data_IF_284210398914
#
_entry.id   IF_284210398914
#
_cell.length_a   1.000
_cell.length_b   1.000
_cell.length_c   1.000
_cell.angle_alpha   90.00
_cell.angle_beta   90.00
_cell.angle_gamma   90.00
#
_symmetry.space_group_name_H-M   'P 1'
#
loop_
_entity.id
_entity.type
_entity.pdbx_description
1 polymer ?
#
# COMPACT_ATOMS: atom_id res chain seq x y z
N UNK A 1 17.84 -5.85 11.35
CA UNK A 1 18.71 -5.96 12.29
C UNK A 1 18.51 -7.03 13.70
N UNK A 2 18.49 -8.14 13.65
CA UNK A 2 18.48 -9.51 14.55
C UNK A 2 19.26 -8.94 15.68
N UNK A 3 20.48 -8.18 16.01
CA UNK A 3 20.71 -7.95 17.18
C UNK A 3 20.22 -7.11 18.03
N UNK A 4 19.48 -5.93 18.04
CA UNK A 4 18.74 -5.31 18.31
C UNK A 4 17.47 -5.66 19.15
N UNK A 5 17.00 -5.54 20.11
CA UNK A 5 16.20 -6.24 20.74
C UNK A 5 15.11 -5.04 20.76
N UNK A 6 14.22 -5.03 20.27
CA UNK A 6 13.37 -4.17 19.97
C UNK A 6 11.80 -4.46 20.91
N UNK A 7 10.72 -3.45 21.27
CA UNK A 7 9.76 -3.56 21.98
C UNK A 7 9.35 -2.53 20.93
N UNK A 8 7.85 -2.53 20.30
CA UNK A 8 6.57 -1.99 19.59
C UNK A 8 5.38 -2.11 20.68
N UNK A 9 5.51 -0.84 21.46
CA UNK A 9 4.26 0.00 22.33
C UNK A 9 2.70 0.32 21.51
N UNK A 10 2.00 -0.03 21.11
CA UNK A 10 1.26 0.35 20.67
C UNK A 10 0.29 1.29 21.67
N UNK A 11 0.31 0.64 23.05
CA UNK A 11 -0.76 1.20 23.77
C UNK A 11 0.71 1.94 24.70
N UNK A 12 0.40 3.62 24.96
CA UNK A 12 0.94 4.26 26.03
C UNK A 12 1.05 4.11 27.42
N UNK A 13 0.40 3.08 27.79
CA UNK A 13 0.21 2.57 28.84
C UNK A 13 0.93 1.42 29.72
N UNK A 14 0.67 0.74 28.67
CA UNK A 14 1.66 -0.51 28.62
C UNK A 14 3.22 -0.44 28.45
N UNK A 15 3.29 0.56 27.59
CA UNK A 15 4.69 0.80 26.96
C UNK A 15 5.90 0.72 28.27
N UNK A 16 5.45 1.26 29.25
CA UNK A 16 7.11 1.27 30.35
C UNK A 16 7.05 -0.17 31.43
N UNK A 17 6.04 -0.71 31.04
CA UNK A 17 6.06 -2.01 32.25
C UNK A 17 6.66 -2.88 31.10
N UNK A 18 6.08 -2.96 29.56
CA UNK A 18 6.98 -4.13 28.62
C UNK A 18 8.53 -3.51 28.68
N UNK A 19 8.60 -2.25 28.65
CA UNK A 19 9.94 -1.82 28.57
C UNK A 19 10.80 -1.99 29.49
N UNK A 20 10.43 -2.09 30.86
CA UNK A 20 11.27 -2.67 31.56
C UNK A 20 11.40 -3.83 31.93
N UNK A 21 10.51 -4.72 31.41
CA UNK A 21 10.26 -6.43 31.14
C UNK A 21 11.30 -7.04 30.22
N UNK A 22 11.07 -6.20 29.19
CA UNK A 22 11.70 -6.71 28.10
C UNK A 22 13.26 -6.31 27.85
N UNK A 23 13.61 -5.30 28.54
CA UNK A 23 15.20 -4.37 27.87
C UNK A 23 14.89 -4.04 26.79
N UNK A 24 14.95 -3.79 26.18
CA UNK A 24 14.70 -3.65 24.38
C UNK A 24 15.73 -2.38 24.48
N UNK A 25 16.77 -2.71 23.60
CA UNK A 25 18.06 -1.62 22.72
C UNK A 25 17.20 -0.45 21.96
N UNK A 26 15.59 -0.85 21.63
CA UNK A 26 14.82 0.27 20.82
C UNK A 26 13.55 -0.28 21.25
N UNK A 27 12.78 0.78 21.40
CA UNK A 27 11.50 1.09 22.07
C UNK A 27 10.55 1.96 21.29
N UNK A 28 9.66 1.92 20.28
CA UNK A 28 8.86 2.33 19.13
C UNK A 28 7.50 2.39 19.41
N UNK A 29 7.48 3.84 19.90
CA UNK A 29 5.98 4.12 20.08
C UNK A 29 5.05 5.28 18.98
N UNK A 30 3.98 4.11 18.89
CA UNK A 30 2.37 4.65 18.18
C UNK A 30 2.62 5.99 18.95
N UNK A 31 2.77 7.50 18.54
CA UNK A 31 1.41 8.87 19.16
C UNK A 31 0.50 8.85 18.18
N UNK A 32 -0.16 8.87 19.48
CA UNK A 32 -1.85 8.81 19.35
C UNK A 32 -2.24 10.10 19.28
N UNK A 33 -1.90 11.06 20.77
CA UNK A 33 -1.86 12.23 21.00
C UNK A 33 -0.84 12.96 21.40
N UNK A 34 -0.96 13.84 21.05
CA UNK A 34 0.69 14.35 21.36
C UNK A 34 1.17 14.69 23.19
N UNK A 35 0.05 15.48 23.51
CA UNK A 35 0.17 15.51 25.14
C UNK A 35 0.56 14.15 26.06
N UNK A 36 -0.03 12.77 25.53
CA UNK A 36 0.28 11.53 26.48
C UNK A 36 1.42 11.00 25.67
N UNK A 37 1.70 11.78 24.42
CA UNK A 37 2.96 10.77 23.93
C UNK A 37 4.09 11.36 24.55
N UNK A 38 4.22 13.02 24.60
CA UNK A 38 5.49 13.87 25.66
C UNK A 38 4.80 13.33 26.86
N UNK A 39 4.39 12.92 27.60
CA UNK A 39 4.33 12.60 29.02
C UNK A 39 4.21 11.35 28.98
N UNK A 40 4.19 9.81 28.17
CA UNK A 40 5.01 8.75 28.15
C UNK A 40 6.35 8.77 27.95
N UNK A 41 6.89 9.72 27.11
CA UNK A 41 8.51 10.20 26.49
C UNK A 41 9.21 10.32 27.24
N UNK A 42 8.55 11.66 28.59
CA UNK A 42 9.24 11.89 29.57
C UNK A 42 9.35 11.25 30.70
N UNK A 43 8.24 10.41 31.13
CA UNK A 43 8.65 8.74 32.20
C UNK A 43 9.77 7.56 31.52
N UNK A 44 9.39 7.23 30.09
CA UNK A 44 10.75 6.38 30.24
C UNK A 44 11.96 7.06 30.06
N UNK A 45 12.48 8.47 30.05
CA UNK A 45 13.56 9.14 29.97
C UNK A 45 13.69 9.42 31.59
N UNK A 46 12.74 9.29 32.57
CA UNK A 46 12.70 9.86 33.88
C UNK A 46 13.20 8.60 34.17
N UNK A 47 12.61 7.41 34.31
CA UNK A 47 13.11 5.78 34.43
C UNK A 47 14.42 5.07 34.74
N UNK A 48 15.08 4.69 35.87
CA UNK A 48 16.65 4.57 35.28
C UNK A 48 15.96 3.22 34.46
N UNK A 49 15.50 2.35 34.64
CA UNK A 49 15.84 1.04 34.07
C UNK A 49 15.78 1.48 32.48
N UNK A 50 15.31 2.42 31.82
CA UNK A 50 14.88 2.51 30.46
C UNK A 50 15.61 3.80 29.48
N UNK A 51 16.57 4.30 30.14
CA UNK A 51 17.66 5.13 29.85
C UNK A 51 18.48 4.96 28.75
N UNK A 52 18.97 3.54 28.61
CA UNK A 52 19.53 3.33 27.47
C UNK A 52 19.19 2.66 26.42
N UNK A 53 17.14 2.73 26.53
CA UNK A 53 16.87 2.49 24.93
C UNK A 53 17.20 3.57 23.94
N UNK A 54 16.85 3.86 22.65
CA UNK A 54 16.78 4.61 21.32
C UNK A 54 14.69 4.27 21.94
N UNK A 55 14.31 5.19 21.68
CA UNK A 55 12.90 5.52 21.55
C UNK A 55 12.48 6.70 20.14
N UNK A 56 11.92 5.84 19.85
CA UNK A 56 11.22 6.41 18.27
C UNK A 56 9.77 6.77 18.39
N UNK A 57 9.51 7.63 17.81
CA UNK A 57 7.65 8.26 17.87
C UNK A 57 7.59 8.49 16.50
N UNK A 58 5.70 7.43 16.16
CA UNK A 58 5.31 7.73 15.43
C UNK A 58 4.35 8.01 15.23
N UNK A 59 4.01 9.22 14.17
CA UNK A 59 2.82 9.95 14.15
C UNK A 59 2.23 10.09 12.78
N UNK A 60 0.62 9.99 12.71
CA UNK A 60 0.06 9.88 11.79
C UNK A 60 -0.49 10.81 11.15
N UNK A 61 -0.64 12.39 12.14
CA UNK A 61 -0.10 13.80 11.11
C UNK A 61 0.58 14.56 12.25
N UNK A 62 1.46 15.07 11.41
CA UNK A 62 2.65 15.49 12.07
C UNK A 62 3.26 16.71 11.59
N UNK A 63 2.87 17.95 12.01
CA UNK A 63 3.27 19.13 12.00
C UNK A 63 4.99 19.74 12.17
N UNK A 64 5.53 20.12 11.57
CA UNK A 64 7.20 20.41 12.04
C UNK A 64 7.12 20.79 13.78
N UNK A 65 6.28 21.33 14.25
CA UNK A 65 5.95 21.79 15.71
C UNK A 65 5.60 21.06 16.76
N UNK A 66 5.17 19.80 16.25
CA UNK A 66 4.97 18.26 17.06
C UNK A 66 6.07 17.73 17.40
N UNK A 67 6.64 17.39 16.14
CA UNK A 67 8.31 16.95 15.89
C UNK A 67 8.80 16.97 16.78
N UNK A 68 9.49 18.39 16.79
CA UNK A 68 10.25 19.46 17.74
C UNK A 68 10.09 18.88 19.40
N UNK A 69 8.29 18.98 19.57
CA UNK A 69 7.68 18.43 20.89
C UNK A 69 8.16 17.44 21.31
N UNK A 70 8.07 16.28 20.64
CA UNK A 70 8.38 15.03 20.70
C UNK A 70 10.11 14.27 20.71
N UNK A 71 10.52 15.49 19.98
CA UNK A 71 12.28 15.45 20.44
C UNK A 71 12.74 16.11 21.19
N UNK A 72 12.04 17.09 21.91
CA UNK A 72 12.49 17.66 23.36
C UNK A 72 11.70 16.70 24.44
N UNK A 73 11.03 15.76 24.16
CA UNK A 73 10.24 14.98 25.54
C UNK A 73 11.17 13.56 25.44
N UNK A 74 11.91 13.59 24.84
CA UNK A 74 13.24 12.88 24.81
C UNK A 74 13.14 11.56 23.73
N UNK A 75 12.52 11.90 22.53
CA UNK A 75 12.55 11.01 21.49
C UNK A 75 13.83 11.11 20.48
N UNK A 76 14.31 9.74 20.39
CA UNK A 76 15.75 9.82 19.43
C UNK A 76 15.04 9.99 18.03
N UNK A 77 14.15 9.94 17.27
CA UNK A 77 13.72 9.73 15.95
C UNK A 77 12.25 10.14 16.40
N UNK A 78 11.90 10.99 15.18
CA UNK A 78 10.14 10.87 15.20
C UNK A 78 9.94 10.35 13.44
N UNK A 79 9.07 10.13 13.14
CA UNK A 79 9.06 9.26 11.83
C UNK A 79 6.75 9.91 11.57
N UNK A 80 6.69 10.11 10.35
CA UNK A 80 5.77 10.32 9.82
C UNK A 80 4.64 9.28 8.62
N UNK A 81 4.18 8.55 9.37
CA UNK A 81 2.96 7.57 8.52
C UNK A 81 2.38 6.35 9.27
N UNK A 82 1.88 5.72 8.60
CA UNK A 82 1.45 4.57 8.99
C UNK A 82 2.23 3.30 8.93
N UNK A 83 2.64 2.63 9.67
CA UNK A 83 4.09 1.68 9.61
C UNK A 83 3.18 0.41 9.97
N UNK A 84 3.50 -0.94 9.29
CA UNK A 84 3.55 -1.76 9.39
C UNK A 84 4.04 -2.42 10.38
N UNK A 85 3.72 -3.03 11.34
CA UNK A 85 4.81 -3.94 12.47
C UNK A 85 5.90 -4.72 11.90
N UNK A 86 5.30 -5.55 10.67
CA UNK A 86 5.83 -6.62 9.92
C UNK A 86 7.30 -5.89 9.56
N UNK A 87 7.15 -4.76 8.65
CA UNK A 87 7.51 -4.01 7.84
C UNK A 87 8.93 -2.99 8.37
N UNK A 88 8.69 -2.79 9.86
CA UNK A 88 9.19 -2.40 10.48
C UNK A 88 11.07 -2.73 10.28
N UNK A 89 11.62 -3.70 10.07
CA UNK A 89 12.99 -4.01 9.55
C UNK A 89 13.49 -3.28 8.58
N UNK A 90 12.95 -3.21 7.67
CA UNK A 90 13.38 -2.64 6.27
C UNK A 90 13.09 -1.45 6.05
N UNK A 91 12.45 -0.71 6.80
CA UNK A 91 12.82 0.36 7.13
C UNK A 91 13.59 1.29 7.78
N UNK A 92 13.32 0.44 9.64
CA UNK A 92 14.50 1.30 10.05
C UNK A 92 16.36 0.82 9.94
N UNK A 93 16.14 -0.40 8.80
CA UNK A 93 17.50 0.10 8.20
C UNK A 93 18.13 0.61 7.15
N UNK A 94 16.83 0.88 6.73
CA UNK A 94 16.55 2.06 5.54
C UNK A 94 17.16 3.85 6.18
N UNK A 95 16.50 3.36 7.47
CA UNK A 95 16.69 5.03 8.30
C UNK A 95 17.87 5.12 9.03
N UNK A 96 18.34 4.20 9.41
CA UNK A 96 19.05 3.99 10.60
C UNK A 96 20.57 3.64 9.69
N UNK A 97 20.54 3.56 8.62
CA UNK A 97 21.86 3.49 7.69
C UNK A 97 22.19 5.12 7.64
N UNK A 98 22.75 5.36 8.79
CA UNK A 98 23.49 6.56 8.83
C UNK A 98 24.97 6.65 8.33
N UNK A 99 25.39 5.98 7.16
CA UNK A 99 26.47 6.11 6.90
C UNK A 99 27.65 6.50 7.34
N UNK A 100 28.81 5.87 8.16
CA UNK A 100 29.79 6.20 8.66
C UNK A 100 30.48 7.42 8.11
N UNK A 101 30.64 8.51 8.78
CA UNK A 101 31.41 9.75 8.15
C UNK A 101 32.70 9.31 8.48
N UNK A 102 33.67 10.06 7.90
CA UNK A 102 35.05 10.32 7.86
C UNK A 102 35.42 11.87 7.98
N UNK A 103 35.48 12.66 8.98
CA UNK A 103 35.62 14.11 8.66
C UNK A 103 36.85 14.09 8.26
N UNK A 104 37.59 14.76 7.68
CA UNK A 104 38.81 15.45 6.66
C UNK A 104 38.82 16.40 5.65
N UNK A 105 39.74 17.39 5.51
CA UNK A 105 39.08 18.14 4.28
C UNK A 105 40.08 17.24 3.34
N UNK A 106 39.01 17.43 2.24
CA UNK A 106 39.59 16.66 1.17
C UNK A 106 39.26 17.98 -0.31
N UNK A 107 40.36 17.52 -1.06
CA UNK A 107 39.75 18.73 -2.38
C UNK A 107 39.13 17.87 -2.87
N UNK A 108 38.26 18.71 -3.55
CA UNK A 108 36.75 18.18 -4.29
C UNK A 108 37.17 19.42 -5.38
N UNK A 109 36.73 18.87 -6.79
CA UNK A 109 36.73 19.63 -8.20
C UNK A 109 34.73 19.64 -8.51
N UNK A 110 34.23 20.78 -8.98
CA UNK A 110 32.80 20.51 -8.95
C UNK A 110 32.40 21.05 -10.55
N UNK A 111 31.93 20.02 -11.15
CA UNK A 111 31.79 20.52 -12.74
C UNK A 111 29.75 20.44 -12.56
N UNK A 112 29.31 21.84 -12.47
CA UNK A 112 28.29 22.28 -11.75
C UNK A 112 27.67 22.26 -13.66
N UNK A 113 26.57 21.24 -13.95
CA UNK A 113 26.34 20.91 -15.16
C UNK A 113 24.88 22.06 -15.61
N UNK A 114 24.49 22.96 -14.77
CA UNK A 114 23.51 24.26 -14.87
C UNK A 114 24.50 24.85 -15.52
N UNK A 115 25.94 25.07 -15.52
CA UNK A 115 26.93 26.24 -15.82
C UNK A 115 27.74 25.59 -16.58
N UNK A 116 27.72 25.05 -17.42
CA UNK A 116 28.14 24.41 -18.56
C UNK A 116 27.56 24.50 -19.91
N UNK A 117 27.76 25.29 -20.82
CA UNK A 117 29.25 25.30 -21.41
C UNK A 117 28.95 27.30 -21.20
N UNK A 118 30.11 27.87 -20.74
CA UNK A 118 30.31 29.29 -20.75
C UNK A 118 31.57 29.10 -20.05
N UNK A 119 32.31 28.55 -20.44
CA UNK A 119 34.21 28.78 -20.57
C UNK A 119 34.66 29.08 -18.98
N UNK A 120 33.53 28.74 -17.73
CA UNK A 120 33.84 28.76 -16.28
C UNK A 120 34.42 27.66 -15.88
N UNK A 121 35.94 28.04 -15.18
CA UNK A 121 36.83 27.14 -14.46
C UNK A 121 35.90 26.02 -13.70
N UNK A 122 36.55 24.92 -13.66
CA UNK A 122 35.68 23.65 -12.72
C UNK A 122 36.12 24.26 -11.07
N UNK A 123 34.51 24.68 -10.26
CA UNK A 123 34.71 24.60 -8.83
C UNK A 123 35.60 23.99 -7.99
N UNK A 124 36.80 24.68 -7.55
CA UNK A 124 37.44 24.26 -6.76
C UNK A 124 36.78 24.36 -4.80
N UNK A 125 36.37 22.99 -4.68
CA UNK A 125 35.88 22.88 -3.26
C UNK A 125 36.38 22.14 -2.21
N UNK A 126 35.93 22.10 -1.09
CA UNK A 126 36.77 21.56 0.52
C UNK A 126 35.66 20.41 0.33
N UNK A 127 35.65 19.21 0.40
CA UNK A 127 34.89 18.15 1.57
C UNK A 127 35.29 18.66 2.94
N UNK A 128 33.96 18.26 3.70
CA UNK A 128 34.93 18.53 5.43
C UNK A 128 34.61 17.11 5.72
N UNK A 129 33.71 16.56 5.20
CA UNK A 129 33.44 14.76 5.36
C UNK A 129 32.92 14.14 4.03
N UNK A 130 32.94 12.72 4.62
CA UNK A 130 32.46 11.90 3.12
C UNK A 130 32.01 10.74 4.26
N UNK A 131 30.96 10.41 3.61
CA UNK A 131 30.21 9.22 3.44
C UNK A 131 29.72 8.07 2.23
N UNK A 132 28.88 6.88 2.29
CA UNK A 132 29.11 6.16 1.52
C UNK A 132 27.83 6.51 0.52
N UNK A 133 27.03 7.32 0.96
CA UNK A 133 25.62 8.60 0.84
C UNK A 133 25.73 9.92 -0.07
N UNK A 134 26.87 10.22 0.67
CA UNK A 134 27.33 12.10 0.07
C UNK A 134 28.06 12.57 1.29
N UNK A 135 28.09 13.73 0.54
CA UNK A 135 29.16 14.57 1.47
C UNK A 135 28.71 15.82 1.90
N UNK A 136 29.44 16.57 2.91
CA UNK A 136 29.39 17.70 3.03
C UNK A 136 30.36 18.99 2.17
N UNK A 137 30.43 19.82 1.59
CA UNK A 137 31.23 20.79 0.82
C UNK A 137 31.42 22.11 1.44
N UNK A 138 32.24 22.81 1.37
CA UNK A 138 33.00 23.89 1.20
C UNK A 138 32.94 24.25 0.07
N UNK A 139 32.13 25.19 -0.71
CA UNK A 139 32.70 25.80 -2.25
C UNK A 139 32.38 27.08 -1.67
N UNK A 140 33.67 28.13 -2.91
CA UNK A 140 33.37 29.49 -3.21
C UNK A 140 32.62 30.17 -3.13
N UNK A 141 31.62 29.63 -3.61
CA UNK A 141 30.33 30.58 -3.88
C UNK A 141 28.95 29.53 -3.39
N UNK A 142 27.65 30.29 -3.36
CA UNK A 142 26.59 29.33 -2.93
C UNK A 142 26.17 28.29 -4.38
N UNK A 143 25.87 27.11 -4.30
CA UNK A 143 25.20 26.05 -5.02
C UNK A 143 23.32 26.30 -4.32
N UNK A 144 22.85 26.17 -5.32
CA UNK A 144 21.10 26.04 -5.40
C UNK A 144 20.91 24.10 -4.91
N UNK A 145 19.35 24.61 -4.31
CA UNK A 145 18.61 23.35 -3.37
C UNK A 145 18.50 22.34 -5.24
N UNK A 146 18.61 21.23 -5.22
CA UNK A 146 18.68 20.11 -6.33
C UNK A 146 19.62 20.21 -7.52
N UNK A 147 20.75 21.10 -7.46
CA UNK A 147 21.48 21.51 -8.35
C UNK A 147 22.77 20.42 -8.43
N UNK A 148 22.39 19.55 -9.67
CA UNK A 148 23.35 18.18 -9.95
C UNK A 148 24.76 18.96 -10.90
N UNK A 149 25.46 18.02 -10.26
CA UNK A 149 26.85 18.16 -10.07
C UNK A 149 27.99 17.18 -10.37
N UNK A 150 28.64 16.60 -11.06
CA UNK A 150 29.76 16.03 -10.72
C UNK A 150 30.97 16.61 -10.07
N UNK A 151 31.26 15.13 -9.34
CA UNK A 151 32.16 15.56 -7.95
C UNK A 151 33.11 14.81 -8.17
N UNK A 152 34.55 15.69 -8.15
CA UNK A 152 35.70 14.67 -8.78
C UNK A 152 36.68 14.84 -7.18
N UNK A 153 36.90 13.65 -6.23
CA UNK A 153 37.16 13.70 -5.24
C UNK A 153 38.54 13.11 -5.23
N UNK A 154 39.24 13.87 -4.45
CA UNK A 154 40.86 13.64 -4.05
C UNK A 154 40.89 12.36 -2.64
N UNK A 155 40.84 10.95 -2.64
CA UNK A 155 40.64 10.47 -1.77
C UNK A 155 42.42 10.11 -1.08
N UNK A 156 42.48 10.56 0.16
CA UNK A 156 43.95 10.18 0.55
C UNK A 156 44.68 8.70 -0.08
N UNK A 157 43.60 7.84 0.49
CA UNK A 157 44.47 6.45 0.28
C UNK A 157 44.01 5.93 -0.99
N UNK A 158 43.83 6.55 -2.08
CA UNK A 158 43.65 6.40 -3.02
C UNK A 158 44.26 6.97 -4.65
N UNK A 159 44.92 6.02 -5.35
CA UNK A 159 45.95 6.46 -6.69
C UNK A 159 45.38 7.59 -7.50
N UNK A 160 43.68 6.75 -7.71
CA UNK A 160 42.66 7.52 -8.73
C UNK A 160 41.57 8.25 -8.06
N UNK A 161 41.57 9.53 -8.95
CA UNK A 161 40.34 10.34 -8.19
C UNK A 161 38.87 9.78 -8.54
N UNK A 162 38.37 9.89 -7.45
CA UNK A 162 36.89 9.39 -7.13
C UNK A 162 35.97 10.29 -7.90
N UNK A 163 34.99 9.67 -9.04
CA UNK A 163 34.15 10.89 -9.74
C UNK A 163 32.82 10.05 -9.32
N UNK A 164 31.95 11.08 -8.76
CA UNK A 164 30.31 10.78 -8.37
C UNK A 164 29.50 11.78 -8.05
N UNK A 165 28.35 11.22 -9.31
CA UNK A 165 27.24 12.15 -9.47
C UNK A 165 26.35 12.58 -7.97
N UNK A 166 26.59 13.83 -7.95
CA UNK A 166 26.20 14.83 -6.42
C UNK A 166 24.91 15.39 -7.08
N UNK A 167 23.95 15.71 -5.96
CA UNK A 167 22.93 16.43 -5.87
C UNK A 167 23.28 17.15 -4.71
N UNK A 168 22.46 18.84 -4.81
CA UNK A 168 22.91 19.53 -3.56
C UNK A 168 21.28 19.35 -2.64
N UNK A 169 21.54 18.90 -1.59
CA UNK A 169 20.58 18.35 -0.68
C UNK A 169 20.18 19.16 0.38
N UNK A 170 21.18 19.65 1.27
CA UNK A 170 21.19 21.22 2.15
C UNK A 170 22.06 21.81 2.24
N UNK A 171 21.64 23.13 2.50
CA UNK A 171 22.13 24.82 2.39
C UNK A 171 22.84 24.76 4.09
N UNK A 172 23.69 25.24 4.30
CA UNK A 172 24.04 25.72 5.70
C UNK A 172 24.52 26.98 5.25
N UNK A 173 23.69 28.18 5.92
CA UNK A 173 24.58 29.58 5.74
C UNK A 173 25.26 29.70 6.74
N UNK A 174 26.33 29.99 6.04
CA UNK A 174 27.72 30.61 6.93
C UNK A 174 28.56 32.21 6.54
N UNK A 175 28.72 33.09 7.58
CA UNK A 175 29.08 34.50 6.65
C UNK A 175 30.32 34.89 5.58
N UNK A 176 31.46 33.68 5.88
CA UNK A 176 32.74 33.35 5.29
C UNK A 176 32.78 32.25 4.29
N UNK A 177 32.13 31.21 4.08
CA UNK A 177 32.33 30.00 2.67
C UNK A 177 31.10 29.57 3.08
N UNK A 178 29.97 29.50 2.13
CA UNK A 178 28.49 28.89 1.87
C UNK A 178 28.90 27.23 1.72
N UNK A 179 28.15 26.07 2.70
CA UNK A 179 28.31 25.06 3.19
C UNK A 179 27.15 24.42 2.22
N UNK A 180 27.50 23.20 1.69
CA UNK A 180 25.96 22.60 1.04
C UNK A 180 26.32 20.62 1.34
N UNK A 181 25.73 20.42 2.04
CA UNK A 181 25.34 18.77 1.97
C UNK A 181 24.95 18.29 0.72
N UNK A 182 26.19 17.75 -0.68
CA UNK A 182 25.58 16.53 -0.87
C UNK A 182 25.06 15.20 -1.23
N UNK A 183 24.43 14.95 -1.82
CA UNK A 183 23.92 13.46 -1.38
C UNK A 183 24.24 12.99 -2.94
N UNK A 184 25.03 11.93 -2.81
CA UNK A 184 25.37 10.87 -4.00
C UNK A 184 23.73 10.01 -5.02
N UNK A 185 23.73 10.46 -5.94
CA UNK A 185 23.06 10.44 -6.77
C UNK A 185 23.26 8.60 -7.89
N UNK A 186 24.93 8.34 -8.05
CA UNK A 186 25.53 7.90 -8.81
C UNK A 186 27.07 7.88 -7.87
N UNK A 187 27.13 6.40 -8.05
CA UNK A 187 28.71 5.92 -7.48
C UNK A 187 29.07 5.05 -8.09
N UNK A 188 30.08 5.18 -9.91
CA UNK A 188 30.03 4.37 -10.76
C UNK A 188 31.70 3.87 -10.50
N UNK A 189 31.15 2.45 -10.69
CA UNK A 189 32.61 1.05 -10.34
C UNK A 189 32.80 1.21 -9.39
N UNK A 190 34.07 0.65 -8.73
CA UNK A 190 34.58 0.37 -7.31
C UNK A 190 34.06 2.07 -6.22
N UNK A 191 33.99 2.65 -6.33
CA UNK A 191 33.41 4.23 -5.81
C UNK A 191 33.24 4.10 -4.78
N UNK A 192 32.22 3.36 -4.55
CA UNK A 192 31.12 2.73 -3.09
C UNK A 192 32.23 2.05 -2.28
N UNK A 193 32.88 0.91 -2.77
CA UNK A 193 34.09 0.19 -1.83
C UNK A 193 34.67 0.90 -1.40
N UNK A 194 35.76 2.32 -2.48
CA UNK A 194 36.36 2.70 -1.92
C UNK A 194 36.11 4.09 -0.79
N UNK A 195 35.33 4.53 -1.10
CA UNK A 195 34.62 5.14 -0.09
C UNK A 195 34.81 4.95 1.10
N UNK A 196 33.84 3.70 1.32
CA UNK A 196 33.14 2.33 2.21
C UNK A 196 35.10 2.15 3.23
N UNK A 197 36.04 1.30 2.30
CA UNK A 197 37.31 1.44 3.07
C UNK A 197 38.10 2.22 3.16
N UNK A 198 37.64 3.44 2.83
CA UNK A 198 38.92 5.17 3.14
C UNK A 198 37.96 5.79 4.30
N UNK A 199 36.11 5.32 4.81
CA UNK A 199 35.83 5.64 5.68
C UNK A 199 36.37 4.76 6.68
N UNK A 200 36.31 3.45 6.71
CA UNK A 200 36.84 2.44 7.85
C UNK A 200 38.00 2.82 8.08
N UNK A 201 39.02 3.27 7.01
CA UNK A 201 40.70 3.23 7.85
C UNK A 201 40.86 4.03 8.54
N UNK A 202 40.69 5.06 8.82
CA UNK A 202 41.02 5.93 9.77
C UNK A 202 42.60 6.51 9.83
N UNK A 203 42.97 7.49 9.29
CA UNK A 203 43.82 8.55 9.61
C UNK A 203 44.87 8.55 8.54
N UNK A 204 45.66 9.85 7.92
CA UNK A 204 46.85 10.37 7.15
C UNK A 204 46.68 11.55 6.36
N UNK A 205 47.61 11.96 6.03
CA UNK A 205 47.50 13.29 5.45
C UNK A 205 48.56 12.47 4.17
N UNK A 206 47.31 13.06 2.43
CA UNK A 206 48.03 12.42 1.83
C UNK A 206 49.38 12.95 1.14
N UNK A 207 50.30 12.84 0.22
CA UNK A 207 51.62 13.62 -0.35
C UNK A 207 50.64 13.99 -1.89
N UNK A 208 51.04 15.30 -2.33
CA UNK A 208 50.79 15.64 -3.94
C UNK A 208 51.23 14.84 -5.18
N UNK A 209 50.17 14.68 -5.68
CA UNK A 209 50.96 13.67 -7.18
C UNK A 209 50.26 14.76 -8.61
N UNK A 210 51.38 14.53 -9.60
CA UNK A 210 51.36 15.30 -10.68
C UNK A 210 50.48 15.09 -11.96
N UNK A 211 50.50 15.85 -12.95
CA UNK A 211 49.27 16.35 -13.70
C UNK A 211 49.35 15.49 -15.13
N UNK A 212 50.18 14.30 -15.31
CA UNK A 212 50.46 13.71 -16.90
C UNK A 212 49.44 12.45 -16.92
N UNK A 213 48.56 12.30 -15.60
CA UNK A 213 47.84 11.02 -15.90
C UNK A 213 46.08 11.39 -16.02
N UNK A 214 46.01 12.51 -16.29
CA UNK A 214 44.64 13.39 -16.40
C UNK A 214 43.39 13.13 -18.21
N UNK A 215 44.23 12.85 -18.91
CA UNK A 215 43.38 12.99 -20.16
C UNK A 215 43.21 11.74 -20.83
N UNK A 216 43.27 10.53 -20.57
CA UNK A 216 42.83 9.46 -21.34
C UNK A 216 41.73 8.49 -20.23
N UNK A 217 41.14 9.26 -19.20
CA UNK A 217 40.27 8.41 -18.16
C UNK A 217 38.66 9.06 -18.82
N UNK A 218 38.70 10.85 -19.66
CA UNK A 218 37.22 11.12 -19.38
C UNK A 218 37.06 10.66 -20.73
N UNK A 219 37.46 9.94 -21.47
CA UNK A 219 36.56 9.57 -22.85
C UNK A 219 35.98 7.90 -21.85
N UNK A 220 36.59 7.06 -21.71
CA UNK A 220 35.80 6.01 -20.88
C UNK A 220 34.96 6.14 -19.60
N UNK A 221 34.91 6.73 -18.97
CA UNK A 221 34.37 7.13 -17.61
C UNK A 221 32.82 7.48 -18.26
N UNK A 222 32.43 8.51 -19.47
CA UNK A 222 31.61 9.01 -19.90
C UNK A 222 30.52 8.22 -20.50
N UNK A 223 31.14 6.99 -20.89
CA UNK A 223 29.96 5.64 -21.19
C UNK A 223 29.54 4.90 -20.12
N UNK A 224 30.08 5.04 -19.06
CA UNK A 224 30.11 3.63 -17.98
C UNK A 224 28.56 4.73 -16.82
N UNK A 225 28.98 5.94 -17.36
CA UNK A 225 28.11 7.28 -16.09
C UNK A 225 26.30 7.30 -16.97
N UNK A 226 26.41 6.79 -18.51
CA UNK A 226 24.92 6.80 -19.08
C UNK A 226 24.56 5.45 -18.52
N UNK A 227 25.17 4.54 -18.50
CA UNK A 227 25.00 3.70 -17.79
C UNK A 227 24.04 3.43 -16.64
N UNK A 228 24.75 4.01 -15.86
CA UNK A 228 24.57 3.61 -14.79
C UNK A 228 23.18 4.75 -14.25
N UNK A 229 23.01 6.01 -15.02
CA UNK A 229 21.81 6.38 -14.84
C UNK A 229 20.61 5.74 -15.61
N UNK A 230 20.73 4.89 -16.81
CA UNK A 230 19.88 4.41 -17.40
C UNK A 230 19.43 3.39 -16.00
N UNK A 231 19.84 2.29 -15.26
CA UNK A 231 19.95 1.78 -14.53
C UNK A 231 19.15 2.10 -13.48
N UNK A 232 19.21 3.40 -12.43
CA UNK A 232 18.37 4.21 -12.08
C UNK A 232 17.08 4.04 -12.13
N UNK A 233 16.68 5.04 -13.46
CA UNK A 233 15.60 5.22 -14.48
C UNK A 233 15.26 3.71 -14.43
N UNK A 234 15.55 3.17 -15.13
CA UNK A 234 15.04 1.38 -15.44
C UNK A 234 14.67 0.86 -14.05
N UNK A 235 15.02 0.81 -12.70
CA UNK A 235 14.49 0.29 -11.07
C UNK A 235 13.34 1.13 -11.47
N UNK A 236 13.54 2.57 -11.16
CA UNK A 236 12.19 3.50 -10.46
C UNK A 236 11.09 2.66 -11.83
N UNK A 237 11.37 2.68 -13.18
CA UNK A 237 10.40 2.46 -14.09
C UNK A 237 9.61 1.09 -13.78
N UNK A 238 10.93 0.35 -13.10
CA UNK A 238 10.32 -1.24 -12.83
C UNK A 238 8.98 -1.59 -11.81
N UNK A 239 9.93 -0.59 -10.78
CA UNK A 239 8.85 -0.23 -9.68
C UNK A 239 7.39 0.15 -10.19
N UNK A 240 7.42 0.61 -10.87
CA UNK A 240 6.00 1.49 -11.22
C UNK A 240 5.19 0.23 -12.01
N UNK A 241 5.84 -0.42 -12.75
CA UNK A 241 5.80 -1.13 -14.31
C UNK A 241 4.86 -2.43 -13.25
N UNK A 242 5.70 -2.71 -11.85
CA UNK A 242 5.94 -3.80 -11.35
C UNK A 242 4.03 -3.76 -10.45
N UNK A 243 3.38 -2.74 -10.62
CA UNK A 243 2.11 -2.55 -9.70
C UNK A 243 0.79 -3.16 -10.08
N UNK A 244 0.01 -3.73 -9.58
CA UNK A 244 -1.33 -4.20 -10.19
C UNK A 244 -1.84 -3.33 -10.76
N UNK A 245 -1.74 -2.17 -9.99
CA UNK A 245 -2.94 -1.18 -10.04
C UNK A 245 -2.05 -0.22 -11.58
N UNK A 246 -2.68 0.47 -12.49
CA UNK A 246 -2.74 1.09 -13.74
C UNK A 246 -2.06 2.15 -12.93
N UNK A 247 -1.35 2.67 -13.08
CA UNK A 247 -0.83 3.97 -12.37
C UNK A 247 -0.30 4.90 -13.92
N UNK A 248 -1.11 6.48 -13.90
CA UNK A 248 -1.50 7.42 -14.70
C UNK A 248 -0.87 8.38 -13.89
N UNK A 249 0.36 9.16 -14.56
CA UNK A 249 1.14 10.57 -14.01
C UNK A 249 0.46 11.61 -15.12
N UNK A 250 0.18 12.73 -14.40
CA UNK A 250 -0.74 13.42 -15.36
C UNK A 250 0.04 15.04 -14.72
N UNK A 251 0.33 15.79 -15.96
CA UNK A 251 0.77 17.48 -15.36
C UNK A 251 -0.60 18.31 -15.07
N UNK A 252 -0.79 19.27 -14.69
CA UNK A 252 -1.71 20.44 -14.54
C UNK A 252 -2.83 20.73 -15.60
N UNK A 253 -2.36 20.44 -16.38
CA UNK A 253 -3.08 20.46 -17.78
C UNK A 253 -4.38 19.20 -17.70
N UNK A 254 -3.66 18.34 -16.96
CA UNK A 254 -4.50 16.77 -17.45
C UNK A 254 -3.79 16.22 -18.39
N UNK A 255 -2.65 16.65 -19.04
CA UNK A 255 -1.74 15.85 -19.98
C UNK A 255 -0.81 14.50 -19.42
N UNK A 256 -1.17 13.04 -20.30
CA UNK A 256 -0.26 11.96 -19.54
C UNK A 256 1.30 12.09 -19.69
N UNK A 257 1.95 12.16 -18.75
CA UNK A 257 3.67 12.00 -18.64
C UNK A 257 3.97 11.27 -18.62
N UNK A 258 3.08 10.12 -17.49
CA UNK A 258 3.77 8.75 -17.20
C UNK A 258 2.61 7.70 -17.05
N UNK A 259 2.61 6.22 -17.79
CA UNK A 259 1.41 5.14 -17.96
C UNK A 259 2.47 4.15 -17.81
N UNK A 260 2.21 3.17 -16.93
CA UNK A 260 2.52 1.80 -16.58
C UNK A 260 2.02 1.09 -17.47
N UNK A 261 2.96 -0.13 -17.23
CA UNK A 261 2.59 -1.13 -18.10
C UNK A 261 1.03 -2.17 -18.01
N UNK A 262 0.74 -1.69 -16.78
CA UNK A 262 -0.80 -2.12 -15.66
C UNK A 262 -1.41 -1.08 -16.60
N UNK A 263 -1.67 -0.23 -16.36
CA UNK A 263 -2.64 1.04 -17.22
C UNK A 263 -2.72 0.52 -18.79
N UNK A 264 -1.61 0.35 -19.57
CA UNK A 264 -1.51 -0.11 -21.12
C UNK A 264 -2.38 -1.65 -21.15
N UNK A 265 -2.81 -2.34 -20.63
CA UNK A 265 -3.38 -3.39 -19.97
C UNK A 265 -4.11 -3.51 -19.75
N UNK A 266 -4.90 -2.56 -18.79
CA UNK A 266 -6.42 -2.15 -18.40
C UNK A 266 -6.98 -1.15 -19.73
N UNK A 267 -6.22 -0.26 -20.27
CA UNK A 267 -7.01 0.89 -21.13
C UNK A 267 -7.02 0.38 -22.51
N UNK A 268 -5.56 -0.78 -22.64
CA UNK A 268 -5.50 -1.42 -24.50
C UNK A 268 -4.84 -0.02 -24.81
N UNK A 269 -4.33 1.34 -24.64
CA UNK A 269 -3.15 2.10 -25.66
C UNK A 269 -1.73 1.73 -25.06
N UNK A 270 -0.90 2.04 -25.76
CA UNK A 270 0.56 1.50 -25.20
C UNK A 270 0.96 3.08 -25.22
N UNK A 271 2.05 3.35 -24.07
CA UNK A 271 2.68 4.50 -23.85
C UNK A 271 2.72 5.24 -24.71
N UNK A 272 3.21 4.90 -25.28
CA UNK A 272 3.70 5.53 -26.68
C UNK A 272 2.46 6.91 -28.02
N UNK A 273 0.86 6.67 -27.60
CA UNK A 273 0.44 6.94 -27.82
C UNK A 273 -0.66 7.81 -27.09
N UNK A 274 -0.13 7.44 -26.00
CA UNK A 274 -1.06 8.65 -25.12
C UNK A 274 -0.35 9.20 -24.21
N UNK A 275 1.28 9.22 -24.08
CA UNK A 275 2.06 10.53 -24.07
C UNK A 275 1.58 11.79 -24.59
N UNK A 276 2.05 12.68 -23.98
CA UNK A 276 1.69 14.24 -23.67
C UNK A 276 -0.19 14.79 -24.34
N UNK A 277 -0.96 13.20 -24.15
CA UNK A 277 -2.14 13.77 -24.85
C UNK A 277 -3.29 13.71 -23.07
N UNK A 278 -4.69 14.25 -23.51
CA UNK A 278 -5.10 14.72 -22.79
C UNK A 278 -5.74 13.51 -22.16
N UNK A 279 -5.47 13.06 -20.70
CA UNK A 279 -5.96 11.89 -20.25
C UNK A 279 -7.60 11.66 -20.61
N UNK A 280 -8.36 12.94 -20.33
CA UNK A 280 -9.74 13.18 -20.25
C UNK A 280 -10.06 12.72 -21.39
N UNK A 281 -9.55 13.40 -22.64
CA UNK A 281 -9.94 12.09 -23.95
C UNK A 281 -10.25 11.02 -24.40
N UNK A 282 -8.50 10.33 -23.82
CA UNK A 282 -8.36 9.23 -24.16
C UNK A 282 -9.02 8.03 -23.35
N UNK A 283 -9.06 8.61 -21.93
CA UNK A 283 -9.25 7.42 -20.93
C UNK A 283 -11.03 7.75 -20.34
N UNK A 284 -11.77 9.01 -20.16
CA UNK A 284 -12.69 9.34 -19.82
C UNK A 284 -13.69 9.23 -20.72
N UNK A 285 -15.04 8.47 -20.68
CA UNK A 285 -15.84 8.82 -21.86
C UNK A 285 -16.52 10.32 -22.12
N UNK A 286 -16.87 10.21 -23.40
CA UNK A 286 -17.09 11.81 -23.71
C UNK A 286 -18.16 12.12 -22.96
N UNK A 287 -19.17 12.05 -22.23
CA UNK A 287 -20.27 12.74 -20.92
C UNK A 287 -19.15 13.14 -19.62
N UNK A 288 -18.20 12.40 -19.41
CA UNK A 288 -17.72 12.71 -18.30
C UNK A 288 -16.16 13.93 -18.36
N UNK A 289 -16.34 14.26 -19.78
CA UNK A 289 -15.51 14.79 -20.17
C UNK A 289 -15.23 15.90 -19.45
N UNK A 290 -16.19 16.79 -19.09
CA UNK A 290 -16.40 18.23 -18.71
C UNK A 290 -16.35 18.11 -17.42
N UNK A 291 -16.77 17.14 -16.49
CA UNK A 291 -16.84 16.62 -15.14
C UNK A 291 -15.33 16.91 -14.79
N UNK A 292 -14.80 16.23 -15.18
CA UNK A 292 -13.21 15.84 -15.01
C UNK A 292 -12.14 16.62 -15.11
N UNK A 293 -12.32 17.84 -16.24
CA UNK A 293 -12.36 18.89 -16.33
C UNK A 293 -12.21 20.32 -15.12
N UNK A 294 -13.73 20.29 -15.06
CA UNK A 294 -13.95 20.85 -13.97
C UNK A 294 -13.52 21.00 -12.63
N UNK A 295 -13.19 19.48 -12.54
CA UNK A 295 -12.64 18.91 -10.96
C UNK A 295 -11.51 19.69 -10.55
N UNK A 296 -10.94 19.73 -11.80
CA UNK A 296 -9.34 19.80 -11.69
C UNK A 296 -8.82 21.12 -11.70
N UNK A 297 -9.69 21.61 -12.68
CA UNK A 297 -9.68 23.45 -12.39
C UNK A 297 -10.02 23.75 -10.91
N UNK A 298 -11.29 22.98 -10.82
CA UNK A 298 -11.52 23.44 -9.14
C UNK A 298 -10.53 23.16 -8.28
N UNK A 299 -9.63 22.24 -8.42
CA UNK A 299 -8.25 21.70 -7.45
C UNK A 299 -7.23 22.66 -7.41
N UNK A 300 -6.77 23.03 -9.05
CA UNK A 300 -5.79 23.76 -8.80
C UNK A 300 -6.24 25.07 -8.61
N UNK A 301 -7.13 25.72 -8.51
CA UNK A 301 -7.84 27.36 -7.84
C UNK A 301 -7.88 26.53 -6.25
N UNK A 302 -7.34 25.61 -5.62
CA UNK A 302 -7.38 25.83 -3.64
C UNK A 302 -8.62 25.05 -3.89
N UNK A 303 -9.44 24.86 -4.24
CA UNK A 303 -10.95 24.09 -4.19
C UNK A 303 -10.90 22.66 -3.67
N UNK A 304 -11.39 21.62 -2.88
CA UNK A 304 -11.55 20.62 -3.13
C UNK A 304 -11.72 19.54 -4.46
N UNK A 305 -11.53 18.47 -4.89
CA UNK A 305 -12.08 17.75 -5.58
C UNK A 305 -12.51 16.56 -5.08
N UNK A 306 -13.72 15.72 -5.84
CA UNK A 306 -14.24 14.68 -5.12
C UNK A 306 -13.52 13.70 -5.67
N UNK A 307 -12.54 13.39 -6.43
CA UNK A 307 -11.16 12.34 -6.97
C UNK A 307 -10.42 12.68 -6.22
N UNK A 308 -9.49 13.62 -5.35
CA UNK A 308 -8.33 13.33 -4.90
C UNK A 308 -8.21 13.14 -3.67
N UNK A 309 -7.48 12.33 -3.35
CA UNK A 309 -7.26 11.98 -2.36
C UNK A 309 -8.10 11.14 -1.44
N UNK A 310 -9.36 10.23 -2.37
CA UNK A 310 -10.13 9.08 -2.39
C UNK A 310 -10.26 8.45 -3.79
N UNK A 311 -10.81 7.35 -3.44
CA UNK A 311 -11.11 5.97 -3.99
C UNK A 311 -12.42 6.12 -4.36
N UNK A 312 -13.17 6.89 -5.81
CA UNK A 312 -14.16 6.94 -6.43
C UNK A 312 -14.32 5.74 -7.88
N UNK A 313 -15.29 4.88 -7.60
CA UNK A 313 -16.09 4.65 -8.29
C UNK A 313 -16.48 5.49 -9.85
N UNK A 314 -15.89 5.27 -10.90
CA UNK A 314 -16.49 6.07 -12.30
C UNK A 314 -16.50 4.95 -12.97
N UNK A 315 -16.66 5.49 -14.58
CA UNK A 315 -16.77 4.81 -15.93
C UNK A 315 -14.89 5.10 -16.31
N UNK A 316 -14.48 4.45 -17.12
CA UNK A 316 -13.24 4.88 -17.79
C UNK A 316 -13.80 4.44 -19.64
N UNK A 317 -12.80 4.53 -20.52
CA UNK A 317 -12.83 4.30 -21.93
C UNK A 317 -11.75 3.37 -22.57
N UNK A 318 -11.93 2.18 -22.64
CA UNK A 318 -10.71 1.57 -23.43
C UNK A 318 -9.96 1.84 -24.72
N UNK A 319 -9.23 1.59 -25.39
CA UNK A 319 -8.83 1.87 -26.84
C UNK A 319 -9.51 0.76 -28.17
N UNK A 320 -10.54 0.34 -27.44
CA UNK A 320 -11.72 -0.29 -28.59
C UNK A 320 -13.14 0.39 -28.72
N UNK A 321 -13.11 1.40 -27.22
CA UNK A 321 -14.08 2.35 -27.08
C UNK A 321 -15.26 2.08 -26.11
N UNK A 322 -14.86 0.75 -25.95
CA UNK A 322 -15.98 0.10 -24.89
C UNK A 322 -15.33 0.63 -23.20
N UNK A 323 -16.69 0.96 -22.87
CA UNK A 323 -17.07 1.77 -21.60
C UNK A 323 -16.69 0.37 -20.21
N UNK A 324 -16.09 0.84 -19.41
CA UNK A 324 -15.54 -0.35 -18.10
C UNK A 324 -15.71 0.70 -16.70
N UNK A 325 -16.29 -0.16 -15.48
CA UNK A 325 -15.98 0.20 -14.60
C UNK A 325 -14.91 0.48 -13.99
N UNK A 326 -14.41 1.52 -13.34
CA UNK A 326 -13.00 2.03 -12.68
C UNK A 326 -13.12 2.48 -11.46
N UNK A 327 -12.68 1.94 -10.56
CA UNK A 327 -11.96 2.55 -9.30
C UNK A 327 -11.07 3.57 -9.11
N UNK A 328 -11.07 4.70 -9.47
CA UNK A 328 -10.24 5.95 -9.35
C UNK A 328 -9.57 6.70 -7.94
N UNK A 329 -8.33 6.75 -7.83
CA UNK A 329 -7.65 7.16 -6.91
C UNK A 329 -7.18 8.26 -7.66
N UNK A 330 -6.84 9.90 -7.31
CA UNK A 330 -5.83 10.50 -7.94
C UNK A 330 -5.31 11.14 -6.45
N UNK A 331 -4.01 11.20 -6.55
CA UNK A 331 -2.90 11.63 -5.52
C UNK A 331 -2.07 13.01 -6.22
N UNK A 332 -1.86 13.97 -5.49
CA UNK A 332 -0.98 15.18 -5.94
C UNK A 332 0.17 14.96 -5.60
N UNK A 333 1.19 15.56 -6.52
CA UNK A 333 2.33 15.19 -6.02
C UNK A 333 3.00 16.44 -6.58
N UNK A 334 4.37 17.02 -5.33
CA UNK A 334 5.29 17.96 -6.01
C UNK A 334 6.29 17.47 -6.33
N UNK A 335 6.46 18.48 -7.38
CA UNK A 335 8.09 17.86 -8.14
C UNK A 335 8.64 19.47 -8.33
N UNK A 336 9.63 19.49 -7.62
CA UNK A 336 10.35 21.13 -7.77
C UNK A 336 8.84 22.16 -7.78
N UNK A 337 8.72 23.10 -8.31
CA UNK A 337 7.79 23.60 -8.73
C UNK A 337 6.78 23.69 -9.67
N UNK A 338 6.27 22.45 -9.69
CA UNK A 338 5.56 22.22 -10.87
C UNK A 338 4.63 20.52 -9.88
N UNK A 339 3.26 20.67 -9.88
CA UNK A 339 2.60 19.86 -9.94
C UNK A 339 1.88 19.02 -10.23
N UNK A 340 2.23 17.83 -9.76
CA UNK A 340 1.95 16.45 -11.02
C UNK A 340 0.30 15.79 -10.16
N UNK A 341 0.26 14.74 -10.89
CA UNK A 341 -0.89 13.96 -10.27
C UNK A 341 -0.61 12.75 -10.77
N UNK A 342 -0.52 11.58 -9.92
CA UNK A 342 -1.05 10.22 -9.87
C UNK A 342 -2.20 9.91 -9.83
N UNK A 343 -2.31 8.98 -11.36
CA UNK A 343 -3.68 8.10 -10.79
C UNK A 343 -3.86 7.39 -10.88
N UNK A 344 -4.38 6.59 -9.76
CA UNK A 344 -4.52 5.44 -9.95
C UNK A 344 -5.78 4.50 -10.59
N UNK A 345 -5.74 3.44 -11.67
CA UNK A 345 -6.60 2.82 -12.32
C UNK A 345 -6.55 1.48 -12.01
N UNK A 346 -7.91 1.26 -11.51
CA UNK A 346 -7.99 -0.54 -10.65
C UNK A 346 -9.55 -0.67 -12.18
N UNK A 347 -9.21 -1.76 -12.52
CA UNK A 347 -10.50 -2.37 -13.23
C UNK A 347 -11.04 -3.14 -12.25
N UNK A 348 -12.70 -2.97 -12.37
CA UNK A 348 -13.40 -2.90 -11.38
C UNK A 348 -14.66 -4.18 -12.07
N UNK A 349 -14.44 -4.31 -13.66
CA UNK A 349 -15.04 -5.14 -14.26
C UNK A 349 -15.34 -6.39 -14.02
N UNK A 350 -14.01 -7.22 -13.54
CA UNK A 350 -14.91 -8.79 -13.10
C UNK A 350 -15.39 -8.62 -11.65
N UNK A 351 -14.83 -8.24 -11.22
CA UNK A 351 -15.97 -8.12 -9.02
C UNK A 351 -17.53 -7.52 -9.51
N UNK A 352 -17.71 -6.68 -10.67
CA UNK A 352 -19.29 -6.15 -10.98
C UNK A 352 -19.72 -7.91 -11.75
N UNK A 353 -18.92 -8.33 -12.40
CA UNK A 353 -19.73 -9.30 -13.44
C UNK A 353 -20.01 -10.78 -12.09
N UNK A 354 -18.78 -10.93 -11.19
CA UNK A 354 -19.30 -11.87 -10.29
C UNK A 354 -20.40 -11.29 -9.57
N UNK A 355 -20.36 -10.05 -8.86
CA UNK A 355 -21.68 -9.86 -8.48
C UNK A 355 -22.75 -9.81 -8.88
N UNK A 356 -22.86 -9.32 -9.89
CA UNK A 356 -23.97 -9.70 -11.26
C UNK A 356 -24.37 -10.77 -11.41
N UNK A 357 -23.62 -11.84 -11.41
CA UNK A 357 -23.76 -13.35 -11.31
C UNK A 357 -24.37 -13.95 -10.45
N UNK A 358 -23.41 -13.37 -9.00
CA UNK A 358 -24.42 -14.64 -8.09
C UNK A 358 -25.69 -13.69 -7.90
N UNK A 359 -25.72 -12.49 -7.96
CA UNK A 359 -27.17 -11.60 -8.16
C UNK A 359 -27.98 -12.11 -8.80
N UNK A 360 -27.81 -12.81 -10.01
CA UNK A 360 -28.99 -13.58 -11.28
C UNK A 360 -28.86 -14.69 -10.45
N UNK A 361 -28.07 -15.50 -10.02
CA UNK A 361 -28.32 -16.83 -9.68
C UNK A 361 -29.30 -16.99 -8.60
N UNK A 362 -29.14 -16.12 -7.37
CA UNK A 362 -29.97 -15.76 -6.28
C UNK A 362 -31.51 -15.42 -6.48
N UNK A 363 -31.23 -14.66 -7.46
CA UNK A 363 -32.90 -14.22 -8.58
C UNK A 363 -33.30 -15.65 -9.26
N UNK A 364 -32.94 -16.45 -9.80
CA UNK A 364 -33.01 -17.41 -10.28
C UNK A 364 -33.37 -18.86 -9.24
N UNK A 365 -32.60 -18.97 -8.11
CA UNK A 365 -32.79 -19.71 -7.63
C UNK A 365 -33.86 -19.52 -6.26
N UNK A 366 -34.39 -18.28 -5.87
CA UNK A 366 -35.47 -17.76 -5.62
C UNK A 366 -36.66 -17.82 -6.23
N UNK A 367 -36.47 -17.68 -7.48
CA UNK A 367 -37.82 -17.60 -8.41
C UNK A 367 -38.14 -18.98 -8.64
N UNK A 368 -37.24 -20.44 -8.61
CA UNK A 368 -37.45 -21.48 -8.93
C UNK A 368 -37.98 -22.17 -7.51
N UNK A 369 -37.29 -21.86 -5.97
CA UNK A 369 -37.97 -22.23 -5.16
C UNK A 369 -39.12 -21.58 -4.91
N UNK A 370 -39.56 -20.11 -4.96
CA UNK A 370 -41.13 -20.10 -4.93
C UNK A 370 -41.88 -20.50 -5.71
N UNK A 371 -41.75 -20.41 -7.07
CA UNK A 371 -42.40 -20.72 -8.24
C UNK A 371 -42.84 -22.39 -8.45
N UNK A 372 -41.54 -23.27 -7.86
CA UNK A 372 -42.65 -24.70 -7.75
C UNK A 372 -43.70 -24.80 -6.79
N UNK A 373 -44.23 -25.76 -7.22
CA UNK A 373 -45.77 -26.16 -6.46
C UNK A 373 -45.86 -27.30 -5.57
N UNK A 374 -44.66 -28.43 -5.19
CA UNK A 374 -44.04 -29.22 -4.67
C UNK A 374 -43.48 -27.83 -3.39
N UNK A 375 -44.40 -28.39 -2.20
CA UNK A 375 -43.57 -28.16 -0.48
C UNK A 375 -42.61 -28.33 -0.53
N UNK A 376 -41.49 -27.63 -0.45
CA UNK A 376 -40.11 -27.66 -0.43
C UNK A 376 -39.70 -26.81 1.04
N UNK A 377 -38.67 -26.90 1.99
CA UNK A 377 -37.85 -26.56 3.09
C UNK A 377 -35.91 -26.35 2.86
N UNK A 378 -35.82 -25.71 3.63
CA UNK A 378 -34.56 -25.35 3.52
C UNK A 378 -34.03 -25.69 5.03
N UNK A 379 -33.33 -26.99 5.53
CA UNK A 379 -33.33 -26.57 6.85
C UNK A 379 -31.41 -26.95 7.37
N UNK A 380 -30.98 -26.18 8.66
CA UNK A 380 -29.92 -26.31 8.97
C UNK A 380 -29.35 -27.76 9.30
N UNK A 381 -27.88 -27.73 9.72
CA UNK A 381 -27.40 -29.33 10.38
C UNK A 381 -28.35 -29.40 11.78
N UNK A 382 -29.24 -28.33 12.39
CA UNK A 382 -30.09 -28.69 13.63
C UNK A 382 -31.34 -29.13 13.60
N UNK A 383 -31.50 -28.99 12.03
CA UNK A 383 -32.91 -29.67 11.63
C UNK A 383 -34.14 -28.31 11.93
N UNK A 384 -33.50 -27.01 11.75
CA UNK A 384 -34.26 -25.41 11.85
C UNK A 384 -34.66 -24.83 10.39
N UNK A 385 -35.44 -24.97 10.23
CA UNK A 385 -36.16 -24.17 9.55
C UNK A 385 -35.53 -22.73 8.41
N UNK A 386 -34.63 -23.13 7.54
CA UNK A 386 -33.65 -21.60 7.34
C UNK A 386 -34.63 -20.93 6.13
N UNK A 387 -34.95 -21.71 5.36
CA UNK A 387 -36.08 -21.07 4.43
C UNK A 387 -37.09 -21.94 3.91
N UNK A 388 -38.29 -21.43 3.54
CA UNK A 388 -39.39 -22.42 3.40
C UNK A 388 -40.16 -21.23 1.80
N UNK A 389 -40.55 -22.55 1.08
CA UNK A 389 -41.37 -21.97 -0.34
C UNK A 389 -42.82 -21.91 0.34
N UNK A 390 -43.82 -21.28 -0.26
CA UNK A 390 -45.20 -20.99 -0.20
C UNK A 390 -45.78 -21.78 -0.48
N UNK A 391 -45.74 -22.77 -1.52
CA UNK A 391 -46.12 -24.85 -1.05
C UNK A 391 -46.18 -25.08 0.53
N UNK A 392 -44.92 -24.76 0.91
CA UNK A 392 -44.55 -25.26 2.25
C UNK A 392 -45.16 -24.59 3.48
N UNK A 393 -45.67 -23.41 2.75
CA UNK A 393 -46.37 -22.43 3.67
C UNK A 393 -48.07 -22.85 3.65
N UNK A 394 -48.56 -23.24 2.80
CA UNK A 394 -50.09 -23.51 2.11
C UNK A 394 -49.81 -25.24 3.25
N UNK A 395 -49.33 -25.88 2.98
CA UNK A 395 -48.98 -27.46 3.73
C UNK A 395 -49.12 -27.55 5.06
N UNK A 396 -48.06 -26.67 6.10
CA UNK A 396 -48.21 -26.24 7.41
C UNK A 396 -49.43 -25.58 7.86
N UNK A 397 -50.14 -25.16 7.04
CA UNK A 397 -51.38 -23.79 7.27
C UNK A 397 -50.55 -22.47 8.20
N UNK A 398 -49.51 -22.52 7.59
CA UNK A 398 -48.52 -21.26 8.56
C UNK A 398 -47.71 -20.19 7.47
N UNK A 399 -47.85 -19.21 8.58
CA UNK A 399 -46.91 -18.10 7.65
C UNK A 399 -45.51 -18.61 7.66
N UNK A 400 -44.90 -17.78 6.20
CA UNK A 400 -43.30 -18.33 6.28
C UNK A 400 -42.47 -17.65 7.87
N UNK A 401 -42.93 -16.98 8.19
CA UNK A 401 -42.72 -16.25 9.58
C UNK A 401 -42.79 -17.37 10.59
N UNK A 402 -43.45 -17.76 10.69
CA UNK A 402 -43.64 -18.35 11.73
C UNK A 402 -43.28 -19.95 12.02
N UNK A 403 -42.80 -20.61 10.49
CA UNK A 403 -41.66 -21.26 10.08
C UNK A 403 -40.32 -21.43 10.68
N UNK A 404 -39.92 -19.98 9.82
CA UNK A 404 -38.46 -19.90 10.22
C UNK A 404 -37.78 -19.91 11.53
N UNK A 405 -36.88 -20.62 11.64
CA UNK A 405 -36.30 -20.80 13.01
C UNK A 405 -36.63 -21.64 13.98
N UNK A 406 -37.47 -22.31 13.79
CA UNK A 406 -38.42 -23.64 14.20
C UNK A 406 -38.11 -25.24 13.51
N UNK A 407 -37.85 -25.94 14.58
CA UNK A 407 -37.53 -27.39 14.54
C UNK A 407 -38.34 -28.17 13.65
N UNK A 408 -38.04 -29.01 12.45
CA UNK A 408 -38.80 -29.70 12.11
C UNK A 408 -39.54 -30.75 12.95
N UNK A 409 -39.31 -31.01 13.87
CA UNK A 409 -40.00 -32.34 15.16
C UNK A 409 -41.06 -31.33 15.53
N UNK A 410 -40.73 -30.17 15.94
CA UNK A 410 -41.84 -29.56 16.12
C UNK A 410 -43.16 -29.84 15.80
N UNK A 411 -43.29 -30.05 14.48
CA UNK A 411 -44.50 -30.18 14.04
C UNK A 411 -44.91 -31.60 13.39
N UNK A 412 -44.14 -32.35 14.09
CA UNK A 412 -44.56 -34.34 13.61
C UNK A 412 -45.03 -34.46 15.24
N UNK A 413 -46.13 -35.10 14.97
CA UNK A 413 -46.64 -36.20 16.34
C UNK A 413 -45.62 -36.74 17.27
N UNK A 414 -45.68 -36.58 18.28
CA UNK A 414 -45.06 -37.04 19.11
C UNK A 414 -44.97 -38.74 19.30
N UNK A 415 -43.65 -39.36 19.02
CA UNK A 415 -42.92 -40.66 18.75
C UNK A 415 -42.89 -41.06 17.54
N UNK A 416 -42.38 -39.96 16.72
CA UNK A 416 -42.04 -39.69 15.30
C UNK A 416 -40.79 -40.21 15.45
N UNK A 417 -40.41 -41.36 14.24
CA UNK A 417 -38.88 -41.40 13.99
C UNK A 417 -37.95 -40.41 13.65
N UNK A 418 -38.58 -39.18 13.34
CA UNK A 418 -37.78 -38.39 12.33
C UNK A 418 -36.90 -37.77 12.98
N UNK A 419 -36.29 -37.61 13.82
CA UNK A 419 -35.40 -36.64 14.74
C UNK A 419 -34.24 -37.82 14.91
N UNK A 420 -34.56 -39.41 14.79
CA UNK A 420 -33.56 -40.48 14.58
C UNK A 420 -33.02 -40.82 13.06
N UNK A 421 -34.14 -40.09 12.27
CA UNK A 421 -33.96 -40.10 10.87
C UNK A 421 -32.60 -38.95 10.10
N UNK A 422 -33.52 -37.73 10.84
CA UNK A 422 -32.45 -36.53 10.62
C UNK A 422 -31.05 -36.75 11.28
N UNK A 423 -30.74 -37.60 11.91
CA UNK A 423 -29.22 -37.76 13.11
C UNK A 423 -28.66 -38.15 11.89
N UNK A 424 -29.22 -39.53 11.31
CA UNK A 424 -28.55 -40.05 10.28
C UNK A 424 -28.87 -39.46 8.81
N UNK A 425 -28.80 -38.24 8.78
CA UNK A 425 -28.73 -37.79 7.26
C UNK A 425 -27.06 -37.29 6.94
N UNK A 426 -26.63 -37.10 8.31
CA UNK A 426 -24.73 -36.92 7.81
C UNK A 426 -24.40 -38.00 6.91
N UNK A 427 -24.80 -39.12 7.27
CA UNK A 427 -24.13 -40.87 6.91
C UNK A 427 -24.60 -41.34 5.47
N UNK A 428 -25.89 -40.78 5.19
CA UNK A 428 -26.49 -41.67 4.14
C UNK A 428 -26.76 -40.36 3.00
N UNK A 429 -26.74 -39.44 2.99
CA UNK A 429 -26.67 -38.30 2.04
C UNK A 429 -28.19 -37.68 1.32
N UNK A 430 -29.07 -39.06 1.36
CA UNK A 430 -30.33 -39.12 1.35
C UNK A 430 -31.05 -40.00 1.93
N UNK A 431 -32.12 -39.06 2.77
CA UNK A 431 -33.04 -39.91 3.25
C UNK A 431 -34.60 -39.55 2.92
N UNK A 432 -35.22 -41.06 2.87
CA UNK A 432 -36.39 -41.17 2.58
C UNK A 432 -37.50 -41.09 3.70
N UNK A 433 -38.37 -40.77 4.58
CA UNK A 433 -39.66 -41.32 5.49
C UNK A 433 -40.59 -40.54 5.50
N UNK A 434 -41.50 -41.41 6.07
CA UNK A 434 -43.00 -40.78 6.30
C UNK A 434 -43.03 -40.14 7.79
N UNK A 435 -43.99 -39.23 8.14
CA UNK A 435 -44.49 -38.60 9.31
C UNK A 435 -45.44 -38.43 9.10
N UNK A 436 -46.39 -38.16 10.26
CA UNK A 436 -47.62 -37.17 10.26
C UNK A 436 -47.56 -35.98 10.62
N UNK A 437 -48.02 -34.46 10.01
CA UNK A 437 -47.48 -33.51 10.13
C UNK A 437 -48.59 -33.11 11.26
N UNK A 438 -48.67 -32.43 12.13
CA UNK A 438 -49.24 -31.95 13.10
C UNK A 438 -49.98 -30.24 12.56
N UNK A 439 -50.89 -30.30 12.35
CA UNK A 439 -51.68 -28.32 11.59
C UNK A 439 -52.69 -27.70 12.44
N UNK A 440 -52.21 -26.69 13.00
CA UNK A 440 -52.54 -25.97 13.67
C UNK A 440 -54.78 -25.68 13.17
N UNK A 441 -55.50 -26.31 14.01
CA UNK A 441 -56.87 -26.73 13.85
C UNK A 441 -57.35 -27.03 12.57
N UNK A 442 -56.48 -27.91 12.00
CA UNK A 442 -56.83 -28.86 10.83
C UNK A 442 -56.69 -30.54 10.75
N UNK A 443 -56.80 -30.97 10.69
CA UNK A 443 -56.33 -32.85 9.90
C UNK A 443 -55.19 -32.74 10.20
N UNK A 444 -54.43 -33.51 10.58
CA UNK A 444 -52.69 -34.19 10.45
C UNK A 444 -53.08 -34.97 8.96
N UNK A 445 -51.64 -34.12 8.77
CA UNK A 445 -51.55 -35.12 7.25
C UNK A 445 -50.14 -36.29 7.17
N UNK A 446 -50.77 -37.12 6.61
CA UNK A 446 -49.64 -37.82 5.81
C UNK A 446 -48.19 -37.34 5.01
N UNK A 447 -47.39 -36.68 5.55
CA UNK A 447 -46.24 -36.77 4.84
C UNK A 447 -45.45 -37.27 4.95
N UNK A 448 -44.66 -37.54 3.15
CA UNK A 448 -43.86 -38.23 3.04
C UNK A 448 -42.50 -37.35 2.43
N UNK A 449 -41.65 -37.18 3.18
CA UNK A 449 -40.59 -36.53 3.12
C UNK A 449 -39.10 -37.26 2.34
N UNK A 450 -38.50 -36.38 1.67
CA UNK A 450 -37.47 -36.74 0.88
C UNK A 450 -36.43 -35.90 1.40
N UNK A 451 -35.25 -36.07 1.77
CA UNK A 451 -34.53 -34.99 2.74
C UNK A 451 -32.79 -35.78 1.78
N UNK A 452 -32.61 -33.98 0.64
CA UNK A 452 -31.23 -34.33 0.33
C UNK A 452 -30.37 -33.31 1.22
N UNK A 453 -29.04 -34.16 1.83
CA UNK A 453 -27.70 -33.52 2.55
C UNK A 453 -26.93 -32.00 1.62
N UNK A 454 -26.79 -31.04 2.41
CA UNK A 454 -25.69 -30.96 1.51
C UNK A 454 -25.65 -30.16 0.39
N UNK A 455 -26.81 -29.20 0.41
CA UNK A 455 -27.20 -28.46 -1.31
C UNK A 455 -26.70 -27.59 -0.88
N UNK A 456 -26.13 -26.67 0.65
CA UNK A 456 -25.38 -25.60 0.62
C UNK A 456 -24.11 -26.28 2.24
N UNK A 457 -23.14 -25.92 2.42
CA UNK A 457 -22.40 -26.22 3.57
C UNK A 457 -23.40 -26.20 4.51
N UNK A 458 -23.63 -27.17 5.44
CA UNK A 458 -24.60 -26.86 6.70
C UNK A 458 -25.62 -26.61 6.37
N UNK A 459 -26.70 -26.56 5.08
CA UNK A 459 -27.96 -27.03 4.60
C UNK A 459 -28.32 -28.15 3.82
N UNK A 460 -29.74 -28.23 4.16
CA UNK A 460 -30.28 -29.44 3.65
C UNK A 460 -31.91 -28.93 2.67
N UNK A 461 -31.60 -29.76 1.73
CA UNK A 461 -33.43 -29.72 1.17
C UNK A 461 -34.16 -30.37 1.57
N UNK A 462 -35.51 -30.29 1.83
CA UNK A 462 -36.50 -31.22 2.89
C UNK A 462 -37.67 -31.11 0.89
N UNK A 463 -38.33 -32.23 0.16
CA UNK A 463 -39.47 -32.21 -0.18
C UNK A 463 -40.35 -32.86 0.62
N UNK A 464 -41.17 -32.18 0.89
CA UNK A 464 -42.72 -32.60 1.55
C UNK A 464 -44.02 -32.79 0.42
N UNK A 465 -44.39 -34.61 0.37
CA UNK A 465 -45.42 -34.56 -0.30
C UNK A 465 -46.56 -34.59 0.91
N UNK A 466 -47.76 -34.81 0.34
CA UNK A 466 -49.29 -35.04 1.08
C UNK A 466 -49.33 -35.95 0.45
N UNK A 467 -49.61 -37.66 1.30
CA UNK A 467 -49.72 -38.40 0.54
C UNK A 467 -50.88 -39.06 1.42
N UNK A 468 -51.99 -38.18 2.16
CA UNK A 468 -53.11 -38.82 2.78
C UNK A 468 -53.78 -39.29 1.99
N UNK A 469 -54.02 -38.63 1.11
CA UNK A 469 -55.63 -39.48 0.06
C UNK A 469 -54.96 -40.65 -0.54
N UNK A 470 -53.71 -40.82 -1.09
CA UNK A 470 -53.23 -41.74 -1.38
C UNK A 470 -53.02 -43.48 -0.12
N UNK A 471 -53.34 -43.15 0.73
CA UNK A 471 -53.31 -43.65 1.59
C UNK A 471 -55.05 -44.35 2.79
N UNK A 472 -55.38 -43.30 2.01
CA UNK A 472 -56.86 -43.49 2.28
C UNK A 472 -57.77 -44.73 1.28
N UNK A 473 -57.24 -44.44 -0.20
CA UNK A 473 -57.72 -45.64 -0.85
C UNK A 473 -57.16 -46.94 -0.81
#
# INVERSE_FOLDING_TARGET
RRDIGRLYAPDPDAALELALAARPSLCVVDAVELPATVALLRRLRAEPGTRHMGIVALSRLLEPEEEDELRRAGANAVFNGQMDPELWDARLEELLSVPSRRSGRMPVLLDVWSRLPRGESRLAGTALNISVNGMLIETPEPLDLGTKMDLLVDLPDSPTRLRVVGQVARRAEMEERPRCGVKFLVLPGDARERIRRFVESGTSDPPPLEESAREACLCAERSEWEAALRSSETWKDALVDASLDGVVTLDEDGRILGFNRAAERIVGYPRAQVEGRSAFEMLGPPSARGRYRGALAHYLAGGTSPVVGRRVETTGLRADGSEFPVELAVNPMAVGKRRLFTAYVRDITEGKRQEASLRESERQFRALFEGVGDPMVIADDAGRYVDVNPAACSLHARDRQELLGRRLTEFAERGSDLERAWLSLKEKRRLKGEYRLARPNAEAREIEFEITAELLPGRHLVFLRDVTDRKQL
#
